data_IF_901830508573
#
_entry.id   IF_901830508573
#
_cell.length_a   1.000
_cell.length_b   1.000
_cell.length_c   1.000
_cell.angle_alpha   90.00
_cell.angle_beta   90.00
_cell.angle_gamma   90.00
#
_symmetry.space_group_name_H-M   'P 1'
#
loop_
_entity.id
_entity.type
_entity.pdbx_description
1 polymer ?
#
# COMPACT_ATOMS: atom_id res chain seq x y z
N UNK A 1 -1.61 -4.66 17.41
CA UNK A 1 -0.97 -4.30 15.93
C UNK A 1 -2.24 -3.50 15.26
N UNK A 2 -1.73 -2.22 14.89
CA UNK A 2 -2.81 -1.24 14.41
C UNK A 2 -3.30 -1.25 13.06
N UNK A 3 -4.20 -2.31 12.73
CA UNK A 3 -5.21 -2.25 11.41
C UNK A 3 -5.33 -1.11 10.41
N UNK A 4 -5.09 -0.19 9.56
CA UNK A 4 -5.05 0.80 9.10
C UNK A 4 -6.15 1.08 8.17
N UNK A 5 -7.43 0.19 8.74
CA UNK A 5 -8.59 0.31 7.42
C UNK A 5 -8.40 -0.24 5.99
N UNK A 6 -7.04 -0.35 5.37
CA UNK A 6 -6.75 -0.50 3.46
C UNK A 6 -7.11 -2.01 3.80
N UNK A 7 -8.49 -2.04 3.06
CA UNK A 7 -9.05 -3.69 2.51
C UNK A 7 -8.73 -3.51 0.52
N UNK A 8 -8.40 -4.32 0.31
CA UNK A 8 -8.03 -4.80 -0.86
C UNK A 8 -8.59 -5.84 -1.71
N UNK A 9 -9.36 -6.20 -2.30
CA UNK A 9 -10.01 -7.24 -3.08
C UNK A 9 -10.39 -8.23 -1.47
N UNK A 10 -11.25 -7.15 -0.43
CA UNK A 10 -12.04 -7.98 0.40
C UNK A 10 -10.95 -8.25 1.56
N UNK A 11 -9.57 -8.32 1.61
CA UNK A 11 -8.58 -8.69 2.42
C UNK A 11 -7.81 -7.69 3.05
N UNK A 12 -7.48 -7.54 4.37
CA UNK A 12 -6.96 -6.63 5.17
C UNK A 12 -5.34 -6.54 4.72
N UNK A 13 -4.94 -5.85 4.10
CA UNK A 13 -3.40 -5.42 3.82
C UNK A 13 -2.25 -5.30 5.21
N UNK A 14 -1.20 -6.48 4.65
CA UNK A 14 -0.48 -5.77 5.85
C UNK A 14 0.21 -4.72 6.14
N UNK A 15 0.94 -4.06 7.03
CA UNK A 15 2.15 -3.04 6.93
C UNK A 15 3.38 -3.93 6.61
N UNK A 16 4.19 -3.24 5.44
CA UNK A 16 5.38 -3.45 5.56
C UNK A 16 6.78 -2.62 6.03
N UNK A 17 6.20 -1.53 5.46
CA UNK A 17 7.28 -0.35 6.01
C UNK A 17 6.46 0.73 6.52
N UNK A 18 7.25 1.59 7.87
CA UNK A 18 6.48 2.57 8.48
C UNK A 18 7.38 3.76 8.43
N UNK A 19 7.81 4.14 7.22
CA UNK A 19 8.45 5.48 7.20
C UNK A 19 7.57 6.46 7.53
N UNK A 20 7.93 7.32 8.10
CA UNK A 20 7.26 8.98 8.59
C UNK A 20 6.17 9.56 7.68
N UNK A 21 6.29 9.46 6.58
CA UNK A 21 5.27 9.86 5.40
C UNK A 21 4.45 8.98 4.34
N UNK A 22 4.74 7.45 4.36
CA UNK A 22 4.22 6.61 3.62
C UNK A 22 4.20 5.34 4.20
N UNK A 23 2.81 4.96 4.32
CA UNK A 23 2.68 3.25 4.84
C UNK A 23 2.72 2.36 3.50
N UNK A 24 4.06 1.23 3.70
CA UNK A 24 3.86 0.86 2.09
C UNK A 24 2.70 -0.95 2.90
N UNK A 25 2.02 -1.48 1.94
CA UNK A 25 1.64 -2.39 2.13
C UNK A 25 1.05 -3.49 0.72
N UNK A 26 1.84 -4.82 1.32
CA UNK A 26 1.63 -5.60 0.28
C UNK A 26 0.37 -6.40 0.12
N UNK A 27 0.05 -6.80 -1.08
CA UNK A 27 -0.97 -7.50 -1.72
C UNK A 27 -0.91 -8.40 -2.91
N UNK A 28 -0.77 -9.92 -2.65
CA UNK A 28 0.02 -10.56 -4.00
C UNK A 28 0.92 -9.64 -4.59
N UNK A 29 0.38 -9.60 -5.80
CA UNK A 29 2.48 -9.27 -7.19
C UNK A 29 2.26 -7.82 -6.79
N UNK A 30 1.54 -6.82 -5.85
CA UNK A 30 1.68 -5.50 -5.32
C UNK A 30 2.28 -5.26 -4.58
N UNK A 31 2.74 -3.85 -4.31
CA UNK A 31 2.85 -2.76 -3.52
C UNK A 31 2.00 -2.29 -3.53
N UNK A 32 1.19 -1.49 -2.02
CA UNK A 32 0.52 0.40 -2.17
C UNK A 32 1.12 0.83 -1.25
N UNK A 33 1.46 1.80 -1.31
CA UNK A 33 1.90 3.19 -0.80
C UNK A 33 1.19 4.34 -0.57
N UNK A 34 0.43 4.33 0.61
CA UNK A 34 -0.36 5.06 1.25
C UNK A 34 0.13 6.25 1.41
N UNK A 35 0.35 7.81 0.82
CA UNK A 35 0.59 9.00 1.06
C UNK A 35 -0.27 9.57 2.23
N UNK A 36 0.18 10.51 3.10
CA UNK A 36 -0.42 11.51 3.86
C UNK A 36 -1.22 12.19 3.43
N UNK A 37 -0.87 12.31 1.67
CA UNK A 37 -2.39 13.37 1.11
C UNK A 37 -3.61 12.25 0.53
N UNK A 38 -3.56 11.24 1.07
CA UNK A 38 -4.89 10.22 0.17
C UNK A 38 -4.43 9.52 -0.91
N UNK A 39 -3.33 9.69 -1.18
CA UNK A 39 -3.36 8.98 -2.59
C UNK A 39 -2.65 7.77 -2.40
N UNK A 40 -2.73 6.50 -3.01
CA UNK A 40 -2.14 5.49 -2.87
C UNK A 40 -1.55 5.15 -3.96
N UNK A 41 -0.42 4.70 -4.22
CA UNK A 41 0.66 4.82 -5.27
C UNK A 41 1.08 3.46 -5.42
N UNK A 42 1.17 2.28 -6.60
CA UNK A 42 1.21 0.71 -6.64
C UNK A 42 1.81 0.79 -7.46
N UNK A 43 2.61 0.46 -6.96
CA UNK A 43 3.98 -0.98 -7.29
C UNK A 43 3.72 -2.40 -7.58
N UNK A 44 4.79 -2.69 -8.39
CA UNK A 44 4.53 -4.41 -8.56
C UNK A 44 5.86 -4.85 -7.48
N UNK A 45 5.87 -6.52 -7.08
CA UNK A 45 7.24 -6.83 -5.88
C UNK A 45 8.53 -6.21 -6.20
N UNK A 46 8.89 -5.86 -7.53
CA UNK A 46 10.04 -5.44 -7.94
C UNK A 46 10.37 -4.02 -8.17
N UNK A 47 9.08 -3.30 -7.03
CA UNK A 47 9.27 -1.18 -6.94
C UNK A 47 8.86 -0.50 -8.26
N UNK A 48 8.14 -1.41 -9.10
CA UNK A 48 8.15 -1.06 -10.47
C UNK A 48 6.98 -0.07 -10.17
N UNK A 49 6.36 1.10 -10.42
CA UNK A 49 5.59 2.20 -10.60
C UNK A 49 4.21 1.67 -11.11
N UNK A 50 3.23 0.92 -11.25
CA UNK A 50 2.44 0.86 -12.34
C UNK A 50 1.30 1.77 -12.04
N UNK A 51 0.97 2.70 -10.96
CA UNK A 51 -0.02 4.12 -11.21
C UNK A 51 -0.26 4.17 -9.50
N UNK A 52 -1.41 4.76 -9.45
CA UNK A 52 -2.24 5.34 -8.51
C UNK A 52 -3.45 4.48 -8.63
N UNK A 53 -3.94 3.72 -7.28
CA UNK A 53 -5.24 2.96 -7.17
C UNK A 53 -6.15 3.94 -7.34
N UNK A 54 -7.06 3.64 -7.67
CA UNK A 54 -8.46 4.59 -8.13
C UNK A 54 -9.71 4.22 -7.11
#
# INVERSE_FOLDING_TARGET
MTSTGLIVDGKPATIIEKEPQAKVYQQGLFNYVVYSNGKIGVTDTSGVFKGYAK
#
